data_IF_382083232085
#
_entry.id   IF_382083232085
#
_cell.length_a   1.000
_cell.length_b   1.000
_cell.length_c   1.000
_cell.angle_alpha   90.00
_cell.angle_beta   90.00
_cell.angle_gamma   90.00
#
_symmetry.space_group_name_H-M   'P 1'
#
loop_
_entity.id
_entity.type
_entity.pdbx_description
1 polymer ?
#
# COMPACT_ATOMS: atom_id res chain seq x y z
N UNK A 1 -17.37 4.33 35.06
CA UNK A 1 -16.10 4.89 34.26
C UNK A 1 -17.22 5.55 32.74
N UNK A 2 -16.94 6.60 32.88
CA UNK A 2 -17.37 7.44 31.97
C UNK A 2 -16.71 7.35 31.09
N UNK A 3 -17.29 6.69 30.03
CA UNK A 3 -16.89 7.14 28.18
C UNK A 3 -17.46 8.33 27.82
N UNK A 4 -16.03 8.88 27.05
CA UNK A 4 -16.63 9.88 26.50
C UNK A 4 -16.07 9.44 24.82
N UNK A 5 -17.11 10.16 23.84
CA UNK A 5 -16.93 9.66 22.51
C UNK A 5 -16.91 11.01 22.17
N UNK A 6 -16.22 11.56 20.98
CA UNK A 6 -16.18 12.50 20.14
C UNK A 6 -17.05 12.24 19.03
N UNK A 7 -17.78 13.17 18.66
CA UNK A 7 -18.78 13.30 17.26
C UNK A 7 -17.83 13.34 16.45
N UNK A 8 -16.88 14.24 16.28
CA UNK A 8 -15.35 13.89 15.39
C UNK A 8 -14.91 13.38 15.30
N UNK A 9 -14.78 12.10 15.99
CA UNK A 9 -13.92 10.59 15.40
C UNK A 9 -14.42 10.11 14.10
N UNK A 10 -12.69 10.07 13.12
CA UNK A 10 -12.90 9.51 12.13
C UNK A 10 -12.86 7.93 12.35
N UNK A 11 -14.12 7.48 11.38
CA UNK A 11 -14.07 6.31 11.00
C UNK A 11 -13.41 5.34 9.47
N UNK A 12 -12.62 4.77 10.04
CA UNK A 12 -11.77 4.06 8.93
C UNK A 12 -12.36 2.90 8.38
N UNK A 13 -12.24 2.32 7.12
CA UNK A 13 -11.55 0.63 6.92
C UNK A 13 -10.29 0.04 6.20
N UNK A 14 -10.75 -0.85 6.57
CA UNK A 14 -9.28 -1.64 6.30
C UNK A 14 -9.67 -2.35 5.01
N UNK A 15 -9.25 -2.12 4.35
CA UNK A 15 -8.66 -2.70 2.63
C UNK A 15 -8.08 -3.27 2.70
N UNK A 16 -8.31 -5.01 3.10
CA UNK A 16 -7.39 -6.02 3.04
C UNK A 16 -7.79 -7.91 2.56
N UNK A 17 -8.84 -7.33 1.64
CA UNK A 17 -9.65 -8.24 0.37
C UNK A 17 -9.42 -7.54 -1.10
N UNK A 18 -9.33 -8.38 -1.96
CA UNK A 18 -9.90 -7.48 -3.39
C UNK A 18 -10.89 -7.12 -3.53
N UNK A 19 -11.86 -7.29 -2.95
CA UNK A 19 -13.01 -7.16 -3.62
C UNK A 19 -13.38 -5.78 -2.81
N UNK A 20 -12.77 -5.43 -1.39
CA UNK A 20 -13.13 -3.86 -1.06
C UNK A 20 -12.09 -3.30 -1.94
N UNK A 21 -11.17 -3.60 -2.43
CA UNK A 21 -10.33 -2.58 -3.41
C UNK A 21 -10.98 -2.47 -4.53
N UNK A 22 -11.53 -3.75 -4.93
CA UNK A 22 -12.23 -2.95 -6.00
C UNK A 22 -13.19 -2.35 -6.45
N UNK A 23 -13.98 -2.23 -5.01
CA UNK A 23 -15.28 -1.37 -4.61
C UNK A 23 -14.81 0.04 -3.77
N UNK A 24 -13.88 0.18 -3.65
CA UNK A 24 -13.31 1.37 -3.25
C UNK A 24 -13.50 3.04 -2.96
N UNK A 25 -14.12 3.17 -4.31
CA UNK A 25 -14.48 4.34 -4.77
C UNK A 25 -16.34 4.28 -4.16
N UNK A 26 -16.57 2.87 -4.03
CA UNK A 26 -18.17 2.70 -3.27
C UNK A 26 -18.18 3.20 -2.02
N UNK A 27 -17.03 2.71 -1.48
CA UNK A 27 -16.99 2.32 -0.05
C UNK A 27 -16.26 4.15 0.41
N UNK A 28 -15.80 4.36 -0.34
CA UNK A 28 -14.83 5.86 0.14
C UNK A 28 -15.96 6.70 -0.05
N UNK A 29 -17.33 6.86 -0.46
CA UNK A 29 -18.56 7.34 0.00
C UNK A 29 -18.89 7.70 1.55
N UNK A 30 -18.59 6.13 2.21
CA UNK A 30 -19.11 5.95 3.63
C UNK A 30 -18.09 5.79 4.81
N UNK A 31 -16.85 5.92 4.58
CA UNK A 31 -15.41 5.75 5.07
C UNK A 31 -14.99 7.29 5.34
N UNK A 32 -13.99 7.50 5.84
CA UNK A 32 -13.50 8.76 6.36
C UNK A 32 -11.94 9.05 5.74
N UNK A 33 -11.84 7.51 6.02
CA UNK A 33 -10.23 7.29 5.52
C UNK A 33 -10.53 5.57 5.22
N UNK A 34 -8.97 5.04 4.52
CA UNK A 34 -8.65 3.51 3.62
C UNK A 34 -7.19 3.22 4.77
N UNK A 35 -7.59 2.31 5.01
CA UNK A 35 -6.06 1.13 5.91
C UNK A 35 -5.81 0.26 4.75
N UNK A 36 -5.34 -0.23 4.19
CA UNK A 36 -4.44 -1.33 3.15
C UNK A 36 -3.63 -1.95 4.35
N UNK A 37 -4.51 -3.22 4.21
CA UNK A 37 -4.05 -4.59 5.15
C UNK A 37 -3.04 -5.36 4.35
N UNK A 38 -2.07 -5.20 3.90
CA UNK A 38 -1.47 -5.73 2.80
C UNK A 38 -1.02 -7.00 3.06
N UNK A 39 -0.97 -7.28 4.50
CA UNK A 39 -0.32 -9.15 4.93
C UNK A 39 -1.82 -9.67 4.50
N UNK A 40 -3.06 -9.28 4.63
CA UNK A 40 -4.17 -10.59 3.99
C UNK A 40 -4.24 -9.84 2.90
N UNK A 41 -4.54 -8.94 2.26
CA UNK A 41 -4.52 -8.61 0.53
C UNK A 41 -3.96 -9.35 0.00
N UNK A 42 -2.66 -9.29 0.30
CA UNK A 42 -1.89 -9.95 -0.59
C UNK A 42 -1.86 -11.53 -0.44
N UNK A 43 -2.24 -12.34 1.08
CA UNK A 43 -2.48 -13.70 1.49
C UNK A 43 -3.77 -13.50 0.94
N UNK A 44 -4.99 -13.23 0.17
CA UNK A 44 -6.66 -13.40 -0.64
C UNK A 44 -6.35 -13.15 -1.66
N UNK A 45 -5.47 -12.74 -2.21
CA UNK A 45 -5.00 -12.30 -3.40
C UNK A 45 -4.60 -13.11 -4.61
N UNK A 46 -3.50 -13.61 -3.39
CA UNK A 46 -2.66 -14.96 -3.75
C UNK A 46 -2.66 -16.11 -4.10
N UNK A 47 -4.08 -16.08 -3.00
CA UNK A 47 -4.77 -17.54 -2.50
C UNK A 47 -3.32 -18.58 -1.49
N UNK A 48 -2.78 -17.93 -0.78
CA UNK A 48 -1.45 -18.00 -0.31
C UNK A 48 -1.13 -17.70 1.13
N UNK A 49 -1.39 -18.48 2.48
CA UNK A 49 -1.08 -18.71 3.21
C UNK A 49 0.48 -18.44 3.61
N UNK A 50 0.20 -17.53 4.29
CA UNK A 50 1.40 -16.64 4.66
C UNK A 50 2.11 -17.22 5.81
N UNK A 51 1.69 -17.99 6.42
CA UNK A 51 2.40 -18.79 7.58
C UNK A 51 2.92 -19.90 6.85
N UNK A 52 2.76 -20.87 5.80
CA UNK A 52 2.87 -21.53 5.09
C UNK A 52 4.21 -21.81 4.44
N UNK A 53 5.29 -22.32 5.02
CA UNK A 53 6.34 -22.00 4.39
C UNK A 53 6.61 -23.11 2.63
N UNK A 54 5.53 -23.79 2.24
CA UNK A 54 5.25 -24.86 1.26
C UNK A 54 4.78 -23.40 0.06
N UNK A 55 3.87 -22.49 0.50
CA UNK A 55 3.47 -21.89 -0.12
C UNK A 55 4.28 -19.79 -0.28
N UNK A 56 5.15 -19.99 0.86
CA UNK A 56 6.05 -17.99 0.82
C UNK A 56 6.13 -18.25 -0.31
N UNK A 57 6.85 -18.63 -1.27
CA UNK A 57 7.51 -17.90 -2.83
C UNK A 57 6.22 -17.34 -3.43
N UNK A 58 5.02 -17.31 -3.40
CA UNK A 58 3.70 -17.07 -3.80
C UNK A 58 3.92 -15.61 -3.08
N UNK A 59 3.31 -15.17 -1.64
CA UNK A 59 3.56 -14.23 -1.24
C UNK A 59 4.79 -13.12 -1.56
N UNK A 60 3.93 -12.10 -2.63
CA UNK A 60 4.68 -11.66 -3.69
C UNK A 60 4.49 -10.15 -3.68
N UNK A 61 4.75 -9.41 -2.22
CA UNK A 61 4.28 -7.62 -2.06
C UNK A 61 4.50 -6.94 -3.27
N UNK A 62 5.64 -6.75 -3.89
CA UNK A 62 5.67 -5.98 -5.21
C UNK A 62 5.05 -6.79 -6.43
N UNK A 63 4.15 -7.67 -6.45
CA UNK A 63 3.09 -8.46 -7.81
C UNK A 63 2.32 -7.32 -8.18
N UNK A 64 2.28 -7.18 -9.47
CA UNK A 64 1.79 -6.11 -10.07
C UNK A 64 0.15 -6.32 -10.24
N UNK A 65 -0.35 -7.55 -9.46
CA UNK A 65 -1.63 -7.58 -9.31
C UNK A 65 -1.77 -6.98 -8.00
N UNK A 66 -1.19 -6.74 -7.26
CA UNK A 66 -0.93 -6.11 -5.71
C UNK A 66 -1.06 -4.94 -5.59
N UNK A 67 -0.20 -4.62 -6.65
CA UNK A 67 0.24 -2.81 -6.81
C UNK A 67 -1.02 -2.10 -7.56
N UNK A 68 -1.90 -2.59 -8.40
CA UNK A 68 -2.83 -2.60 -9.07
C UNK A 68 -3.76 -2.67 -7.93
N UNK A 69 -4.07 -3.61 -7.10
CA UNK A 69 -5.37 -3.10 -5.99
C UNK A 69 -5.13 -2.02 -5.36
N UNK A 70 -3.37 -2.07 -4.55
CA UNK A 70 -3.40 -0.88 -3.43
C UNK A 70 -3.84 0.39 -4.92
N UNK A 71 -3.12 0.46 -5.52
CA UNK A 71 -3.39 1.82 -6.81
C UNK A 71 -4.70 2.04 -6.66
N UNK A 72 -5.96 1.03 -7.02
CA UNK A 72 -7.50 1.13 -6.88
C UNK A 72 -8.30 2.11 -5.44
N UNK A 73 -7.42 1.23 -4.68
CA UNK A 73 -8.04 1.58 -3.38
C UNK A 73 -7.69 3.17 -3.08
N UNK A 74 -6.50 3.57 -3.69
CA UNK A 74 -5.69 5.23 -3.30
C UNK A 74 -6.70 5.95 -3.95
N UNK A 75 -6.85 5.37 -5.25
CA UNK A 75 -7.54 6.42 -6.55
C UNK A 75 -9.39 6.38 -5.80
N UNK A 76 -9.88 4.96 -5.42
CA UNK A 76 -10.84 5.59 -4.88
C UNK A 76 -11.37 6.27 -3.77
N UNK A 77 -10.44 5.99 -2.89
CA UNK A 77 -10.29 7.16 -1.56
C UNK A 77 -10.27 8.38 -2.17
N UNK A 78 -9.04 8.75 -3.17
CA UNK A 78 -8.80 10.32 -3.17
C UNK A 78 -10.04 10.91 -4.58
N UNK A 79 -10.86 10.18 -4.93
CA UNK A 79 -11.89 10.32 -5.63
C UNK A 79 -13.28 10.95 -5.03
N UNK A 80 -13.22 10.79 -3.57
CA UNK A 80 -13.76 11.43 -3.08
C UNK A 80 -13.28 11.78 -1.75
N UNK A 81 -12.05 12.11 -1.79
CA UNK A 81 -11.57 13.32 -0.87
C UNK A 81 -10.90 13.02 0.30
N UNK A 82 -11.12 11.57 0.32
CA UNK A 82 -10.69 10.39 1.36
C UNK A 82 -9.10 10.24 1.52
N UNK A 83 -8.28 10.25 2.55
CA UNK A 83 -6.84 9.77 2.89
C UNK A 83 -7.04 8.17 3.03
N UNK A 84 -5.76 7.73 2.28
CA UNK A 84 -5.47 6.56 2.28
C UNK A 84 -4.31 6.08 2.54
N UNK A 85 -3.88 5.79 4.12
CA UNK A 85 -2.98 5.13 5.27
C UNK A 85 -2.45 3.77 3.81
N UNK A 86 -1.37 2.94 4.46
CA UNK A 86 -1.33 1.72 4.82
C UNK A 86 -0.74 0.96 6.24
N UNK A 87 -1.61 -0.24 6.47
CA UNK A 87 -0.92 -0.97 7.83
C UNK A 87 -0.28 -2.20 7.11
N UNK A 88 0.80 -2.61 7.73
CA UNK A 88 1.12 -4.41 7.31
C UNK A 88 2.85 -3.90 7.28
N UNK A 89 3.73 -4.90 6.43
CA UNK A 89 5.50 -5.29 6.50
C UNK A 89 5.35 -4.18 5.55
N UNK A 90 4.36 -4.11 4.18
CA UNK A 90 5.15 -3.40 3.41
C UNK A 90 5.01 -2.18 3.45
N UNK A 91 4.40 -1.36 4.24
CA UNK A 91 4.80 0.17 4.50
C UNK A 91 5.97 0.60 5.00
N UNK A 92 6.64 -0.64 5.94
CA UNK A 92 7.92 -0.22 6.41
C UNK A 92 9.07 -0.96 5.26
N UNK A 93 8.79 -1.55 4.30
CA UNK A 93 9.68 -2.06 2.72
C UNK A 93 10.26 -0.62 2.10
N UNK A 94 12.03 -1.02 2.37
CA UNK A 94 12.55 0.36 1.86
C UNK A 94 12.18 0.02 0.19
N UNK A 95 11.72 -1.46 -0.43
CA UNK A 95 11.62 -1.18 -1.82
C UNK A 95 10.45 -0.93 -2.29
N UNK A 96 9.41 -1.52 -1.60
CA UNK A 96 8.02 -0.90 -2.09
C UNK A 96 7.99 0.94 -1.59
N UNK A 97 8.75 1.10 -0.57
CA UNK A 97 8.08 3.14 -0.31
C UNK A 97 8.14 3.62 -1.33
N UNK A 98 9.00 3.30 -2.53
CA UNK A 98 9.60 4.10 -4.03
C UNK A 98 7.96 4.42 -4.43
N UNK A 99 7.62 3.13 -4.47
CA UNK A 99 6.48 2.70 -5.51
C UNK A 99 5.30 2.91 -4.67
N UNK A 100 5.05 2.46 -3.38
CA UNK A 100 3.78 3.46 -2.77
C UNK A 100 3.53 4.63 -2.71
N UNK A 101 4.83 5.55 -2.37
CA UNK A 101 4.95 7.17 -2.59
C UNK A 101 4.14 8.01 -4.20
N UNK A 102 5.39 6.84 -5.05
CA UNK A 102 4.28 7.03 -6.54
C UNK A 102 3.14 6.82 -6.65
N UNK A 103 1.84 5.78 -5.92
CA UNK A 103 0.95 5.85 -6.28
C UNK A 103 0.29 6.85 -5.64
N UNK A 104 0.79 7.26 -4.52
CA UNK A 104 0.04 8.08 -4.05
C UNK A 104 -0.35 8.36 -2.33
N UNK A 105 0.12 7.21 -2.25
CA UNK A 105 -0.33 6.72 -0.55
C UNK A 105 -0.07 8.21 0.38
N UNK A 106 -0.82 8.22 1.34
CA UNK A 106 -0.66 9.18 2.04
C UNK A 106 0.28 8.55 3.14
N UNK A 107 -0.14 7.93 4.11
CA UNK A 107 0.54 7.19 5.36
C UNK A 107 0.67 5.70 5.13
N UNK A 108 2.27 5.83 5.91
CA UNK A 108 2.97 4.78 5.80
C UNK A 108 3.10 4.10 7.40
N UNK A 109 2.13 3.59 7.85
CA UNK A 109 2.26 2.85 9.33
C UNK A 109 3.06 1.40 8.89
N UNK A 110 4.21 1.35 10.54
CA UNK A 110 5.02 0.82 10.57
C UNK A 110 5.42 0.47 11.62
N UNK A 111 6.24 -0.71 12.06
CA UNK A 111 7.12 -0.63 13.29
C UNK A 111 7.82 0.54 13.82
N UNK A 112 8.48 0.95 15.27
CA UNK A 112 8.63 1.70 15.36
C UNK A 112 10.02 1.83 14.89
N UNK A 113 10.54 0.64 14.62
CA UNK A 113 12.12 0.50 13.92
C UNK A 113 12.39 0.97 12.57
N UNK A 114 11.87 1.07 12.15
CA UNK A 114 11.92 0.91 10.66
C UNK A 114 10.95 2.46 9.99
N UNK A 115 10.33 3.52 10.75
CA UNK A 115 10.24 4.65 11.05
C UNK A 115 11.31 5.23 10.37
N UNK A 116 12.36 5.71 11.11
CA UNK A 116 13.52 6.49 10.34
C UNK A 116 14.11 5.96 9.15
N UNK A 117 14.68 4.51 9.24
CA UNK A 117 14.99 4.20 7.98
C UNK A 117 14.15 4.61 6.87
N UNK A 118 12.67 4.53 6.43
CA UNK A 118 12.13 4.41 5.80
C UNK A 118 11.72 6.25 5.57
N UNK A 119 11.24 6.94 6.32
CA UNK A 119 11.20 8.60 6.46
C UNK A 119 12.92 9.03 6.00
N UNK A 120 13.81 8.23 5.91
CA UNK A 120 15.47 8.68 5.37
C UNK A 120 15.15 8.52 3.64
N UNK A 121 14.56 7.48 3.62
CA UNK A 121 14.50 7.03 2.15
C UNK A 121 13.85 8.10 1.82
N UNK A 122 12.47 8.43 1.58
CA UNK A 122 10.88 9.06 1.19
C UNK A 122 11.77 10.16 1.40
N UNK A 123 12.34 10.59 2.18
CA UNK A 123 12.50 12.41 1.90
C UNK A 123 13.94 12.54 1.15
N UNK A 124 14.41 11.38 0.75
CA UNK A 124 15.52 11.72 -0.53
C UNK A 124 14.64 11.37 -2.25
N UNK A 125 13.28 10.79 -1.90
CA UNK A 125 12.92 10.75 -3.37
C UNK A 125 12.57 11.79 -4.04
N UNK A 126 12.07 11.87 -5.65
CA UNK A 126 11.58 13.00 -5.92
C UNK A 126 10.34 12.55 -6.06
N UNK A 127 9.04 12.70 -5.73
CA UNK A 127 7.71 12.75 -6.16
C UNK A 127 7.58 12.08 -7.66
N UNK A 128 7.99 12.98 -8.42
CA UNK A 128 7.59 13.06 -9.61
C UNK A 128 8.30 11.45 -10.27
N UNK A 129 8.96 11.57 -9.87
CA UNK A 129 10.13 10.43 -10.25
C UNK A 129 9.44 8.79 -10.56
N UNK A 130 8.88 9.20 -8.81
CA UNK A 130 7.97 7.91 -8.23
C UNK A 130 6.53 7.53 -8.93
N UNK A 131 6.33 8.94 -9.42
CA UNK A 131 4.63 8.29 -10.07
C UNK A 131 4.94 8.47 -11.34
N UNK A 132 6.02 8.18 -12.54
CA UNK A 132 6.55 7.63 -13.63
C UNK A 132 7.12 6.53 -13.05
N UNK A 133 7.82 5.70 -12.00
CA UNK A 133 8.06 4.55 -11.59
C UNK A 133 6.50 3.33 -11.64
N UNK A 134 6.10 4.01 -10.63
CA UNK A 134 4.80 3.82 -9.77
C UNK A 134 4.00 3.02 -11.87
N UNK A 135 3.54 4.05 -12.32
CA UNK A 135 3.08 4.02 -13.42
C UNK A 135 3.85 2.84 -14.12
N UNK A 136 5.09 3.24 -14.06
CA UNK A 136 6.07 1.63 -14.96
C UNK A 136 5.40 0.11 -14.15
N UNK A 137 5.25 -0.11 -12.81
CA UNK A 137 5.61 -0.77 -11.96
C UNK A 137 3.76 -1.46 -11.87
N UNK A 138 3.48 -0.77 -12.12
CA UNK A 138 1.64 -1.40 -12.14
C UNK A 138 1.46 -2.44 -13.65
N UNK A 139 2.58 -1.79 -14.82
CA UNK A 139 2.34 -2.42 -15.78
C UNK A 139 3.07 -3.65 -16.17
N UNK A 140 4.28 -3.56 -15.22
CA UNK A 140 5.20 -4.82 -15.00
C UNK A 140 3.82 -6.36 -15.47
N UNK A 141 4.51 -7.33 -15.64
CA UNK A 141 4.10 -8.83 -15.59
C UNK A 141 4.48 -9.84 -14.44
N UNK A 142 5.56 -9.29 -13.91
CA UNK A 142 5.99 -10.02 -12.77
C UNK A 142 7.01 -9.10 -11.75
N UNK A 143 7.08 -9.91 -10.39
CA UNK A 143 7.53 -9.13 -8.89
C UNK A 143 9.02 -8.74 -9.41
N UNK A 144 9.66 -9.39 -10.27
CA UNK A 144 10.85 -9.59 -10.62
C UNK A 144 11.68 -8.45 -11.37
N UNK A 145 10.19 -8.03 -12.17
CA UNK A 145 10.30 -6.80 -13.47
C UNK A 145 10.27 -5.57 -12.52
N UNK A 146 9.34 -5.65 -11.64
CA UNK A 146 9.20 -4.39 -10.43
C UNK A 146 10.40 -4.24 -9.28
N UNK A 147 10.98 -5.13 -9.33
CA UNK A 147 11.88 -5.25 -8.10
C UNK A 147 13.55 -4.49 -8.95
N UNK A 148 13.73 -4.76 -10.47
CA UNK A 148 14.52 -4.42 -11.05
C UNK A 148 14.31 -2.82 -11.37
N UNK A 149 13.21 -2.36 -11.37
CA UNK A 149 12.81 -0.66 -11.65
C UNK A 149 12.93 -0.79 -10.67
N UNK A 150 12.45 -0.47 -9.06
CA UNK A 150 12.85 0.12 -8.01
C UNK A 150 14.36 0.22 -7.49
N UNK A 151 15.24 -0.75 -8.01
CA UNK A 151 16.79 -0.89 -7.79
C UNK A 151 17.47 0.10 -8.64
N UNK A 152 17.07 0.18 -9.69
CA UNK A 152 17.49 1.03 -10.79
C UNK A 152 17.37 2.59 -10.00
N UNK A 153 16.03 3.11 -9.49
CA UNK A 153 16.07 4.30 -8.82
C UNK A 153 16.69 4.54 -7.27
N UNK A 154 16.52 3.55 -6.70
CA UNK A 154 17.79 3.56 -4.92
C UNK A 154 19.08 3.77 -5.63
N UNK A 155 19.41 2.87 -6.61
CA UNK A 155 20.97 2.77 -6.92
C UNK A 155 21.27 4.20 -7.92
N UNK A 156 20.72 5.42 -7.68
CA UNK A 156 20.69 6.66 -8.14
C UNK A 156 21.58 7.48 -7.08
#
# INVERSE_FOLDING_TARGET
>A
MLFRSSDEIEIGMMVEIPASAVLADEFAKYADFFSIGTNDLIQYSMAADRMSEKVAYLYQPLNPSILRLIKMTIDGAHSQGRWCGMCGEMGGDPMAAPVLLGLGLDEFSMSASKILPTRKIITSLNKKEMEDLASKAVKCHTESEVTALVKEVLNK
#
